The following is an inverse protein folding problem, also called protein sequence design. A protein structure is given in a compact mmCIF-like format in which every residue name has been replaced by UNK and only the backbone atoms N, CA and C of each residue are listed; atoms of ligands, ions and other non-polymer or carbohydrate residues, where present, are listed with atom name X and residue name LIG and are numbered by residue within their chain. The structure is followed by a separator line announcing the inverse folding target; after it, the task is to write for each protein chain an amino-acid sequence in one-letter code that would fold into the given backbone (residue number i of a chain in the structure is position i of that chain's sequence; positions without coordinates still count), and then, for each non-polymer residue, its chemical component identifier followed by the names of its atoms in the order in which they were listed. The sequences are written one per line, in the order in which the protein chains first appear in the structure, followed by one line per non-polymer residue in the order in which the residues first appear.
data_IF_816770680737
#
_entry.id   IF_816770680737
#
_cell.length_a   1.000
_cell.length_b   1.000
_cell.length_c   1.000
_cell.angle_alpha   90.00
_cell.angle_beta   90.00
_cell.angle_gamma   90.00
#
_symmetry.space_group_name_H-M   'P 1'
#
loop_
_entity.id
_entity.type
_entity.pdbx_description
1 polymer ?
#
# COMPACT_ATOMS: atom_id res chain seq x y z
N UNK A 1 5.99 30.97 10.72
CA UNK A 1 5.77 31.33 9.63
C UNK A 1 6.09 30.95 8.20
N UNK A 2 5.77 29.57 7.34
CA UNK A 2 6.71 29.68 6.14
C UNK A 2 6.56 30.55 4.87
N UNK A 3 7.37 31.27 4.39
CA UNK A 3 7.18 32.30 3.81
C UNK A 3 7.04 31.45 2.36
N UNK A 4 5.45 31.70 1.75
CA UNK A 4 4.91 31.37 0.43
C UNK A 4 5.37 31.97 -0.35
N UNK A 5 6.56 31.30 -1.40
CA UNK A 5 7.24 31.63 -2.60
C UNK A 5 5.86 32.32 -3.70
N UNK A 6 6.46 33.53 -4.32
CA UNK A 6 5.44 34.09 -5.15
C UNK A 6 5.11 33.64 -6.27
N UNK A 7 5.87 31.95 -6.64
CA UNK A 7 5.17 31.12 -7.33
C UNK A 7 3.77 30.11 -6.86
N UNK A 8 3.40 30.13 -5.48
CA UNK A 8 3.11 29.47 -4.82
C UNK A 8 1.16 30.44 -4.70
N UNK A 9 1.59 31.82 -5.16
CA UNK A 9 0.04 32.90 -4.74
C UNK A 9 -0.58 32.33 -6.02
N UNK A 10 -0.64 31.91 -6.58
CA UNK A 10 -2.00 31.04 -7.68
C UNK A 10 -1.87 29.79 -7.71
N UNK A 11 -1.86 29.15 -6.94
CA UNK A 11 -2.12 27.64 -6.26
C UNK A 11 -3.21 27.79 -5.23
N UNK A 12 -4.28 27.03 -4.97
CA UNK A 12 -5.39 26.50 -4.54
C UNK A 12 -5.03 25.29 -3.30
N UNK A 13 -5.42 25.39 -2.25
CA UNK A 13 -5.37 24.45 -1.26
C UNK A 13 -6.61 23.07 -1.83
N UNK A 14 -5.91 21.89 -1.53
CA UNK A 14 -6.86 21.11 -2.14
C UNK A 14 -8.20 20.38 -1.58
N UNK A 15 -9.69 20.77 -1.79
CA UNK A 15 -10.70 20.35 -1.27
C UNK A 15 -11.93 19.70 -2.42
N UNK A 16 -12.45 18.39 -1.56
CA UNK A 16 -12.74 17.55 -2.66
C UNK A 16 -14.53 17.76 -1.82
N UNK A 17 -14.73 18.50 -2.23
CA UNK A 17 -16.48 18.84 -2.49
C UNK A 17 -17.94 17.62 -2.82
N UNK A 18 -17.68 17.44 -4.14
CA UNK A 18 -18.27 16.81 -4.49
C UNK A 18 -18.08 15.37 -4.41
N UNK A 19 -19.52 13.93 -3.88
CA UNK A 19 -19.17 12.80 -4.21
C UNK A 19 -18.42 12.37 -4.62
N UNK A 20 -17.34 11.50 -4.64
CA UNK A 20 -16.77 10.48 -5.19
C UNK A 20 -16.72 9.73 -5.94
N UNK A 21 -16.20 9.42 -7.07
CA UNK A 21 -16.45 8.06 -8.34
C UNK A 21 -14.94 7.39 -7.83
N UNK A 22 -14.78 6.73 -7.03
CA UNK A 22 -13.23 5.54 -7.22
C UNK A 22 -13.77 4.54 -8.29
N UNK A 23 -12.46 4.76 -9.40
CA UNK A 23 -12.03 4.22 -9.87
C UNK A 23 -10.39 3.31 -9.89
N UNK A 24 -10.67 2.51 -9.36
CA UNK A 24 -9.35 1.51 -8.99
C UNK A 24 -8.82 0.44 -9.75
N UNK A 25 -7.80 0.35 -10.56
CA UNK A 25 -6.69 -0.14 -11.52
C UNK A 25 -5.54 -0.52 -10.34
N UNK A 26 -5.70 -1.73 -10.92
CA UNK A 26 -5.07 -3.31 -9.87
C UNK A 26 -5.36 -2.71 -8.81
N UNK A 27 -6.38 -3.14 -8.66
CA UNK A 27 -7.49 -2.90 -7.20
C UNK A 27 -7.07 -3.67 -6.29
N UNK A 28 -6.85 -4.85 -6.32
CA UNK A 28 -6.40 -5.53 -5.10
C UNK A 28 -7.73 -6.17 -4.43
N UNK A 29 -7.97 -6.02 -3.28
CA UNK A 29 -8.65 -6.51 -2.60
C UNK A 29 -9.23 -4.71 -2.11
N UNK A 30 -9.13 -3.83 -2.29
CA UNK A 30 -9.95 -2.34 -2.61
C UNK A 30 -9.42 -1.62 -1.23
N UNK A 31 -8.04 -1.50 -1.14
CA UNK A 31 -6.80 -0.66 -0.03
C UNK A 31 -7.82 0.38 -0.15
N UNK A 32 -7.57 1.34 -1.11
CA UNK A 32 -8.33 2.27 -1.06
C UNK A 32 -9.69 3.00 -0.88
N UNK A 33 -10.50 2.16 -1.08
CA UNK A 33 -11.85 1.61 -1.33
C UNK A 33 -12.27 1.69 0.55
N UNK A 34 -11.28 0.86 1.15
CA UNK A 34 -11.32 0.54 2.93
C UNK A 34 -10.88 2.40 3.15
N UNK A 35 -9.74 2.73 3.02
CA UNK A 35 -9.37 4.20 3.22
C UNK A 35 -10.57 5.25 3.18
N UNK A 36 -10.92 5.44 2.20
CA UNK A 36 -12.13 6.14 2.18
C UNK A 36 -12.96 6.02 2.73
N UNK A 37 -13.87 4.82 2.80
CA UNK A 37 -14.88 4.29 4.26
C UNK A 37 -14.16 4.48 5.40
N UNK A 38 -12.93 4.32 5.60
CA UNK A 38 -12.56 5.02 7.19
C UNK A 38 -12.44 6.46 7.36
N UNK A 39 -12.24 7.31 6.55
CA UNK A 39 -12.36 8.76 6.72
C UNK A 39 -13.40 9.01 6.42
N UNK A 40 -14.69 7.96 6.58
CA UNK A 40 -16.32 8.92 6.25
C UNK A 40 -16.56 9.59 5.05
N UNK A 41 -15.92 9.19 3.96
CA UNK A 41 -16.01 9.98 2.58
C UNK A 41 -16.90 9.17 1.73
N UNK A 42 -17.93 10.31 1.31
CA UNK A 42 -18.77 9.94 0.11
C UNK A 42 -18.49 9.18 -0.79
N UNK A 43 -18.07 7.89 -1.23
CA UNK A 43 -17.95 7.88 -3.02
C UNK A 43 -18.70 6.60 -3.13
N UNK A 44 -18.93 5.97 -4.63
CA UNK A 44 -19.28 5.22 -4.75
C UNK A 44 -18.15 4.33 -5.30
N UNK A 45 -18.08 2.96 -5.48
CA UNK A 45 -17.31 1.89 -5.82
C UNK A 45 -17.38 1.96 -7.67
N UNK A 46 -16.65 2.76 -8.89
CA UNK A 46 -17.18 3.29 -9.53
C UNK A 46 -17.01 2.30 -10.79
N UNK A 47 -15.57 1.97 -10.77
CA UNK A 47 -15.12 1.02 -11.88
C UNK A 47 -13.90 -0.11 -10.91
N UNK A 48 -13.92 -1.09 -10.98
CA UNK A 48 -12.53 -2.28 -10.91
C UNK A 48 -11.95 -2.69 -11.85
N UNK A 49 -10.46 -2.55 -11.98
CA UNK A 49 -10.09 -3.36 -13.05
C UNK A 49 -8.90 -4.09 -12.17
N UNK A 50 -9.22 -5.34 -12.04
CA UNK A 50 -8.51 -6.75 -11.50
C UNK A 50 -8.29 -7.50 -12.59
N UNK A 51 -7.26 -8.04 -12.49
CA UNK A 51 -7.18 -9.75 -13.30
C UNK A 51 -7.13 -10.24 -12.65
N UNK A 52 -6.69 -10.92 -11.19
CA UNK A 52 -7.16 -11.89 -10.59
C UNK A 52 -8.51 -12.03 -10.32
N UNK A 53 -9.12 -13.47 -11.16
CA UNK A 53 -10.62 -13.78 -10.21
C UNK A 53 -10.72 -13.80 -8.47
N UNK A 54 -9.22 -14.52 -8.28
CA UNK A 54 -9.81 -14.96 -6.65
C UNK A 54 -9.47 -13.31 -5.66
N UNK A 55 -8.78 -12.31 -6.52
CA UNK A 55 -8.44 -11.04 -5.81
C UNK A 55 -9.86 -10.21 -5.68
N UNK A 56 -10.37 -10.24 -7.70
CA UNK A 56 -11.73 -9.57 -7.18
C UNK A 56 -12.70 -10.29 -6.68
N UNK A 57 -12.98 -11.94 -6.44
CA UNK A 57 -14.05 -12.15 -5.63
C UNK A 57 -13.65 -11.64 -4.42
N UNK A 58 -12.81 -11.52 -3.51
CA UNK A 58 -12.30 -10.97 -2.39
C UNK A 58 -12.39 -9.00 -2.29
N UNK A 59 -12.26 -8.67 -3.34
CA UNK A 59 -13.05 -7.26 -3.19
C UNK A 59 -14.54 -7.57 -3.05
N UNK A 60 -15.52 -8.07 -3.94
CA UNK A 60 -16.82 -8.23 -3.78
C UNK A 60 -17.16 -8.49 -2.56
N UNK A 61 -16.24 -9.55 -1.88
CA UNK A 61 -16.82 -9.57 -0.40
C UNK A 61 -16.77 -8.52 0.76
N UNK A 62 -15.13 -8.47 0.30
CA UNK A 62 -15.16 -6.57 1.63
C UNK A 62 -16.05 -5.77 1.26
N UNK A 63 -16.14 -5.57 -0.04
CA UNK A 63 -16.76 -4.44 -0.72
C UNK A 63 -18.49 -4.57 -0.03
N UNK A 64 -19.02 -5.73 -0.70
CA UNK A 64 -19.83 -5.91 -1.38
C UNK A 64 -20.60 -5.42 -2.28
N UNK A 65 -19.63 -5.69 -3.16
CA UNK A 65 -19.96 -5.31 -4.77
C UNK A 65 -19.97 -6.96 -5.95
N UNK A 66 -20.01 -6.17 -6.95
CA UNK A 66 -20.40 -7.60 -7.86
C UNK A 66 -19.49 -7.44 -9.36
N UNK A 67 -18.04 -7.01 -9.47
CA UNK A 67 -17.45 -6.33 -10.58
C UNK A 67 -16.85 -7.91 -11.20
N UNK A 68 -16.39 -8.06 -11.96
CA UNK A 68 -15.90 -9.20 -13.11
C UNK A 68 -14.58 -8.66 -13.09
N UNK A 69 -13.39 -9.83 -12.86
CA UNK A 69 -12.06 -9.83 -13.60
C UNK A 69 -11.81 -9.15 -15.25
N UNK A 70 -10.89 -7.98 -14.97
CA UNK A 70 -10.68 -7.03 -15.95
C UNK A 70 -9.18 -6.72 -16.28
N UNK A 71 -9.04 -7.24 -17.46
CA UNK A 71 -7.33 -6.79 -17.92
C UNK A 71 -7.09 -5.52 -18.29
N UNK A 72 -6.45 -4.65 -17.99
CA UNK A 72 -5.68 -3.09 -18.20
C UNK A 72 -5.72 -3.15 -19.86
N UNK A 73 -5.10 -4.04 -19.99
CA UNK A 73 -4.01 -4.14 -21.65
C UNK A 73 -5.75 -4.09 -22.29
N UNK A 74 -7.11 -4.39 -22.07
CA UNK A 74 -7.86 -4.60 -22.54
C UNK A 74 -9.11 -3.37 -22.57
N UNK A 75 -9.00 -2.80 -21.50
CA UNK A 75 -9.30 -1.36 -21.00
C UNK A 75 -8.99 -0.18 -21.81
N UNK A 76 -10.13 0.84 -22.33
CA UNK A 76 -10.19 1.83 -23.09
C UNK A 76 -10.40 2.82 -21.99
N UNK A 77 -10.36 4.20 -22.73
CA UNK A 77 -10.90 5.32 -21.88
C UNK A 77 -12.74 5.23 -21.78
N UNK A 78 -13.08 4.92 -22.62
CA UNK A 78 -14.34 4.65 -22.80
C UNK A 78 -15.24 3.98 -21.61
N UNK A 79 -14.28 2.52 -21.08
CA UNK A 79 -14.43 1.63 -20.17
C UNK A 79 -14.86 2.27 -18.87
N UNK A 80 -13.85 3.70 -18.56
CA UNK A 80 -13.88 4.10 -17.20
C UNK A 80 -14.81 4.50 -17.07
N UNK A 81 -15.34 5.33 -18.44
CA UNK A 81 -16.70 6.39 -18.29
C UNK A 81 -16.80 7.23 -17.35
N UNK A 82 -15.89 8.00 -17.63
CA UNK A 82 -15.56 9.17 -17.07
C UNK A 82 -16.30 10.43 -17.38
N UNK A 83 -17.36 11.27 -17.28
CA UNK A 83 -18.11 12.12 -18.26
C UNK A 83 -19.13 13.08 -17.27
N UNK A 84 -18.70 13.47 -16.11
CA UNK A 84 -19.52 14.28 -15.19
C UNK A 84 -18.78 14.55 -14.39
N UNK A 85 -17.61 15.46 -14.13
CA UNK A 85 -17.05 16.40 -13.73
C UNK A 85 -17.22 17.14 -12.92
N UNK A 86 -18.49 17.87 -13.34
CA UNK A 86 -19.12 19.06 -12.71
C UNK A 86 -20.01 18.25 -11.23
N UNK A 87 -20.56 17.24 -11.50
CA UNK A 87 -21.52 16.79 -10.53
C UNK A 87 -20.14 15.96 -9.69
N UNK A 88 -19.26 15.01 -9.92
CA UNK A 88 -18.85 13.73 -9.26
C UNK A 88 -17.13 14.57 -9.41
N UNK A 89 -16.39 13.92 -7.75
CA UNK A 89 -14.70 14.20 -8.50
C UNK A 89 -14.77 12.60 -8.49
N UNK A 90 -13.87 12.33 -9.55
CA UNK A 90 -12.97 11.14 -10.10
C UNK A 90 -12.06 10.78 -9.58
N UNK A 91 -12.04 9.61 -8.48
CA UNK A 91 -10.36 9.40 -7.93
C UNK A 91 -10.07 8.22 -8.99
N UNK A 92 -8.96 7.77 -9.40
CA UNK A 92 -8.63 6.69 -10.24
C UNK A 92 -6.98 6.59 -9.36
N UNK A 93 -6.90 5.44 -8.84
CA UNK A 93 -6.41 4.57 -7.98
C UNK A 93 -5.47 4.11 -9.11
N UNK A 94 -4.16 3.68 -8.57
CA UNK A 94 -3.24 2.73 -9.98
C UNK A 94 -2.14 2.31 -9.17
N UNK A 95 -2.78 0.87 -8.46
CA UNK A 95 -0.90 0.42 -7.35
C UNK A 95 -0.36 -0.46 -8.47
N UNK A 96 0.23 -0.24 -9.62
CA UNK A 96 0.59 -1.06 -10.42
C UNK A 96 1.65 -2.38 -9.71
N UNK A 97 1.64 -3.40 -9.99
CA UNK A 97 2.48 -4.48 -10.08
C UNK A 97 4.04 -4.46 -9.31
N UNK A 98 4.55 -4.07 -8.78
CA UNK A 98 5.70 -3.37 -7.78
C UNK A 98 6.65 -5.04 -8.18
N UNK A 99 6.76 -6.17 -8.63
CA UNK A 99 7.84 -7.59 -8.64
C UNK A 99 9.16 -7.22 -9.36
N UNK A 100 8.80 -6.31 -10.47
CA UNK A 100 10.40 -6.34 -11.04
C UNK A 100 10.68 -4.77 -11.08
N UNK A 101 10.66 -4.36 -9.47
CA UNK A 101 10.72 -3.06 -8.94
C UNK A 101 11.53 -3.38 -7.50
N UNK A 102 10.51 -4.51 -7.02
CA UNK A 102 11.01 -4.30 -5.70
C UNK A 102 12.80 -5.50 -5.34
N UNK A 103 13.03 -5.12 -4.80
CA UNK A 103 14.65 -5.61 -4.04
C UNK A 103 14.09 -7.30 -3.84
N UNK A 104 13.52 -7.61 -3.29
CA UNK A 104 12.97 -9.56 -2.97
C UNK A 104 12.25 -9.91 -4.84
N UNK A 105 12.78 -9.17 -6.13
CA UNK A 105 12.03 -9.57 -7.22
C UNK A 105 13.31 -9.28 -8.28
N UNK A 106 12.87 -9.12 -9.54
CA UNK A 106 14.09 -9.32 -10.13
C UNK A 106 14.60 -8.46 -11.05
N UNK A 107 14.08 -7.21 -10.42
CA UNK A 107 14.31 -5.86 -10.52
C UNK A 107 14.99 -5.78 -12.16
N UNK A 108 13.51 -5.85 -13.12
CA UNK A 108 13.91 -6.11 -14.41
C UNK A 108 13.76 -4.46 -14.73
N UNK A 109 12.65 -3.89 -13.48
CA UNK A 109 12.82 -2.42 -13.87
C UNK A 109 11.14 -2.13 -14.93
N UNK A 110 10.64 -1.15 -14.79
CA UNK A 110 9.28 -0.39 -15.34
C UNK A 110 8.93 0.36 -16.93
N UNK A 111 10.34 -0.02 -18.08
CA UNK A 111 10.77 0.85 -18.96
C UNK A 111 9.45 0.44 -19.77
N UNK A 112 9.22 1.21 -20.62
CA UNK A 112 8.38 1.45 -21.57
C UNK A 112 8.43 0.13 -22.56
N UNK A 113 7.73 -0.87 -22.60
CA UNK A 113 7.58 -1.28 -23.71
C UNK A 113 8.54 -3.27 -23.22
N UNK A 114 8.79 -2.79 -21.94
CA UNK A 114 10.17 -3.96 -21.00
C UNK A 114 9.35 -5.46 -21.56
N UNK A 115 7.72 -5.23 -21.40
CA UNK A 115 6.77 -6.66 -21.19
C UNK A 115 6.90 -6.84 -19.83
N UNK A 116 7.49 -6.37 -18.97
CA UNK A 116 7.57 -6.32 -17.28
C UNK A 116 6.18 -5.81 -16.69
N UNK A 117 5.85 -7.08 -15.80
CA UNK A 117 4.48 -6.52 -15.12
C UNK A 117 4.54 -4.90 -14.48
N UNK A 118 5.60 -4.80 -13.86
CA UNK A 118 5.85 -3.22 -13.49
C UNK A 118 5.80 -1.78 -14.78
N UNK A 119 6.22 -2.84 -15.99
CA UNK A 119 5.74 -1.70 -17.71
C UNK A 119 4.08 -1.51 -17.56
N UNK A 120 3.57 -2.22 -17.06
CA UNK A 120 1.70 -2.00 -16.96
C UNK A 120 1.82 -0.61 -16.74
N UNK A 121 2.61 0.53 -15.62
CA UNK A 121 2.28 1.90 -15.74
C UNK A 121 1.84 2.46 -17.04
N UNK A 122 2.38 1.80 -17.78
CA UNK A 122 2.56 2.60 -19.57
C UNK A 122 0.85 1.98 -19.79
N UNK A 123 0.45 1.57 -19.45
CA UNK A 123 -0.96 1.07 -19.71
C UNK A 123 -1.94 2.33 -19.26
N UNK A 124 -1.50 2.73 -17.88
CA UNK A 124 -2.29 3.76 -17.64
C UNK A 124 -2.00 4.83 -18.09
N UNK A 125 -0.75 5.29 -19.13
CA UNK A 125 -0.44 6.14 -19.92
C UNK A 125 -1.32 6.52 -21.39
N UNK A 126 -1.83 5.03 -21.96
CA UNK A 126 -1.89 4.48 -22.54
C UNK A 126 -3.84 5.48 -22.21
N UNK A 127 -4.08 4.78 -21.10
CA UNK A 127 -5.98 4.70 -20.92
C UNK A 127 -6.15 6.81 -20.70
N UNK A 128 -4.78 7.43 -19.93
CA UNK A 128 -5.04 8.71 -20.03
C UNK A 128 -4.84 9.44 -21.27
N UNK A 129 -3.64 8.90 -22.04
CA UNK A 129 -4.01 9.68 -23.38
C UNK A 129 -5.10 9.27 -24.39
N UNK A 130 -5.86 8.08 -24.60
CA UNK A 130 -6.71 8.02 -25.00
C UNK A 130 -8.01 9.26 -24.97
N UNK A 131 -8.25 9.52 -22.89
CA UNK A 131 -9.24 10.56 -22.81
C UNK A 131 -8.94 11.79 -23.44
N UNK A 132 -7.82 12.32 -23.50
CA UNK A 132 -7.00 13.64 -23.94
C UNK A 132 -7.48 13.21 -25.72
N UNK A 133 -7.07 12.86 -26.16
CA UNK A 133 -6.91 12.40 -27.39
C UNK A 133 -8.56 12.14 -27.74
N UNK A 134 -9.00 12.08 -27.32
CA UNK A 134 -10.70 11.88 -27.87
C UNK A 134 -11.36 13.12 -27.36
N UNK A 135 -10.93 14.15 -26.65
CA UNK A 135 -11.64 15.31 -26.30
C UNK A 135 -11.91 15.01 -24.78
N UNK A 136 -12.20 13.92 -23.70
CA UNK A 136 -12.93 12.89 -23.15
C UNK A 136 -12.41 14.24 -21.51
N UNK A 137 -13.23 14.25 -20.33
CA UNK A 137 -12.99 14.57 -19.17
C UNK A 137 -11.93 13.74 -18.12
N UNK A 138 -10.73 14.34 -17.99
CA UNK A 138 -9.98 13.90 -17.23
C UNK A 138 -10.49 13.07 -15.65
N UNK A 139 -9.82 12.31 -14.86
CA UNK A 139 -10.17 12.19 -13.70
C UNK A 139 -9.79 13.51 -13.04
N UNK A 140 -10.28 14.00 -11.94
CA UNK A 140 -9.57 15.31 -11.33
C UNK A 140 -8.80 14.61 -9.97
N UNK A 141 -8.56 13.59 -9.90
CA UNK A 141 -7.22 13.19 -8.60
C UNK A 141 -6.81 11.50 -9.32
N UNK A 142 -5.78 11.60 -9.70
CA UNK A 142 -4.85 10.21 -9.51
C UNK A 142 -4.15 10.07 -7.88
N UNK A 143 -3.96 8.83 -8.14
CA UNK A 143 -3.26 8.22 -6.47
C UNK A 143 -2.38 6.81 -6.93
N UNK A 144 -0.94 7.02 -6.59
CA UNK A 144 -0.41 6.14 -7.06
C UNK A 144 -0.17 6.03 -6.13
N UNK A 145 0.11 4.12 -5.23
CA UNK A 145 1.22 3.45 -4.37
C UNK A 145 1.80 2.45 -5.14
N UNK A 146 3.30 2.87 -4.72
CA UNK A 146 3.84 1.53 -5.22
C UNK A 146 5.53 1.17 -3.89
N UNK A 147 6.30 0.76 -4.42
CA UNK A 147 7.90 0.37 -3.56
C UNK A 147 8.30 1.59 -3.77
N UNK A 148 8.96 2.20 -3.21
CA UNK A 148 10.19 3.26 -3.28
C UNK A 148 11.30 2.76 -4.15
N UNK A 149 11.31 1.97 -4.87
CA UNK A 149 12.14 1.58 -6.26
C UNK A 149 11.66 1.93 -7.18
N UNK A 150 10.78 2.65 -7.36
CA UNK A 150 9.63 2.85 -8.34
C UNK A 150 10.22 3.95 -9.16
N UNK A 151 11.16 5.15 -8.22
CA UNK A 151 11.85 6.36 -8.22
C UNK A 151 13.66 6.02 -7.44
N UNK A 152 13.73 4.70 -7.25
CA UNK A 152 15.33 4.34 -7.68
C UNK A 152 16.44 4.38 -8.29
N UNK A 153 17.44 4.71 -8.04
CA UNK A 153 18.60 5.06 -9.28
C UNK A 153 18.03 4.45 -10.61
N UNK A 154 17.88 3.46 -10.30
CA UNK A 154 17.99 2.51 -11.97
C UNK A 154 15.98 2.89 -12.47
N UNK A 155 15.29 3.28 -12.10
CA UNK A 155 14.14 3.63 -12.45
C UNK A 155 13.94 5.03 -12.81
N UNK A 156 14.51 6.13 -11.97
CA UNK A 156 14.06 7.42 -12.07
C UNK A 156 13.98 7.94 -13.20
N UNK A 157 14.65 7.40 -14.54
CA UNK A 157 14.52 7.97 -15.77
C UNK A 157 13.10 7.81 -15.98
N UNK A 158 12.54 7.04 -15.32
CA UNK A 158 11.30 6.13 -16.42
C UNK A 158 10.11 7.10 -15.32
N UNK A 159 10.40 7.31 -13.87
CA UNK A 159 9.39 7.54 -13.09
C UNK A 159 9.41 8.92 -13.24
N UNK A 160 10.45 10.23 -13.99
CA UNK A 160 10.27 11.45 -14.62
C UNK A 160 10.25 11.43 -15.85
N UNK A 161 9.89 10.44 -16.60
CA UNK A 161 8.59 10.48 -17.79
C UNK A 161 7.67 10.48 -17.43
N UNK A 162 7.46 9.29 -16.73
CA UNK A 162 5.54 9.40 -16.29
C UNK A 162 4.95 10.68 -15.29
N UNK A 163 5.91 11.60 -14.78
CA UNK A 163 5.24 12.65 -14.50
C UNK A 163 5.36 13.64 -15.05
N UNK A 164 6.54 14.11 -16.31
CA UNK A 164 6.36 15.07 -17.23
C UNK A 164 5.03 14.81 -18.11
N UNK A 165 4.56 13.36 -18.08
CA UNK A 165 3.19 13.08 -19.21
C UNK A 165 2.65 13.52 -18.42
N UNK A 166 1.92 13.21 -16.82
CA UNK A 166 1.68 14.03 -16.29
C UNK A 166 0.97 15.26 -16.08
N UNK A 167 2.17 15.99 -15.91
CA UNK A 167 2.43 17.64 -16.23
C UNK A 167 1.87 17.90 -17.77
N UNK A 168 2.41 17.65 -18.83
CA UNK A 168 1.75 18.20 -19.89
C UNK A 168 0.61 17.65 -20.50
N UNK A 169 -0.46 16.99 -19.45
CA UNK A 169 -1.44 16.84 -19.57
C UNK A 169 -2.58 17.54 -18.67
N UNK A 170 -1.74 18.37 -18.01
CA UNK A 170 -2.05 19.20 -17.22
C UNK A 170 -2.28 19.22 -15.47
N UNK A 171 -1.63 18.32 -14.84
CA UNK A 171 -1.16 17.57 -13.35
C UNK A 171 -0.64 18.38 -12.89
N UNK A 172 -0.94 18.84 -11.38
CA UNK A 172 0.56 18.78 -10.59
C UNK A 172 0.78 17.85 -9.70
N UNK A 173 1.99 17.55 -9.59
CA UNK A 173 2.42 16.06 -9.41
C UNK A 173 3.15 16.33 -7.39
N UNK A 174 3.01 15.67 -7.15
CA UNK A 174 2.97 15.68 -5.22
C UNK A 174 3.53 14.42 -5.32
N UNK A 175 4.99 13.65 -4.52
CA UNK A 175 4.75 12.03 -4.03
C UNK A 175 5.85 12.22 -3.04
N UNK A 176 5.89 11.56 -1.93
CA UNK A 176 6.84 11.21 -1.04
C UNK A 176 7.01 9.57 -0.11
N UNK A 177 7.88 9.06 -0.31
CA UNK A 177 8.03 8.18 0.64
C UNK A 177 7.37 7.91 2.25
N UNK A 178 6.18 7.08 2.50
CA UNK A 178 5.86 7.20 3.38
C UNK A 178 6.15 5.71 4.35
N UNK A 179 6.67 5.57 5.55
CA UNK A 179 6.55 4.26 6.76
C UNK A 179 5.16 4.07 6.94
N UNK A 180 4.74 3.02 6.88
CA UNK A 180 3.50 2.53 8.21
C UNK A 180 3.48 3.16 9.53
N UNK A 181 4.76 2.91 10.18
CA UNK A 181 5.42 2.78 11.88
C UNK A 181 5.30 4.15 11.63
N UNK A 182 5.34 5.06 10.81
CA UNK A 182 5.56 6.70 11.27
C UNK A 182 3.93 7.27 10.93
N UNK A 183 2.82 5.94 10.80
CA UNK A 183 1.66 7.27 11.25
C UNK A 183 1.09 6.13 12.21
N UNK A 184 1.29 5.42 12.87
CA UNK A 184 0.56 4.95 14.28
C UNK A 184 0.11 3.21 13.71
N UNK A 185 0.54 2.80 12.93
CA UNK A 185 0.80 1.47 12.33
C UNK A 185 2.42 0.61 12.79
N UNK A 186 2.10 -0.51 13.52
CA UNK A 186 3.07 -1.22 13.73
C UNK A 186 3.67 -2.26 12.65
N UNK A 187 4.21 -1.78 11.45
CA UNK A 187 4.61 -2.54 10.58
C UNK A 187 5.85 -1.44 10.06
N UNK A 188 7.24 -2.16 9.64
CA UNK A 188 7.78 -1.24 8.76
C UNK A 188 7.88 -1.41 7.24
N UNK A 189 6.59 -0.75 6.65
CA UNK A 189 5.91 -0.64 5.42
C UNK A 189 6.24 0.60 5.32
N UNK A 190 7.40 0.78 3.75
CA UNK A 190 7.64 2.13 3.11
C UNK A 190 6.98 2.07 2.06
N UNK A 191 6.42 3.00 1.52
CA UNK A 191 5.71 2.83 0.28
C UNK A 191 6.43 4.49 -0.44
N UNK A 192 6.25 4.47 -1.87
CA UNK A 192 6.33 6.21 -2.66
C UNK A 192 4.57 6.57 -2.63
N UNK A 193 4.06 7.42 -2.33
CA UNK A 193 3.01 7.64 -2.42
C UNK A 193 2.88 8.82 -3.24
N UNK A 194 2.19 8.95 -4.75
CA UNK A 194 1.82 10.07 -5.43
C UNK A 194 0.36 10.58 -5.53
N UNK A 195 0.21 11.76 -5.47
CA UNK A 195 -0.79 12.36 -6.12
C UNK A 195 -1.15 13.57 -7.07
N UNK A 196 -1.91 13.76 -7.78
CA UNK A 196 -1.42 13.94 -8.80
C UNK A 196 -3.28 14.97 -8.90
N UNK A 197 -2.99 16.18 -9.09
CA UNK A 197 -4.29 17.02 -9.50
C UNK A 197 -4.53 17.71 -10.25
N UNK A 198 -5.69 17.49 -11.35
CA UNK A 198 -5.81 18.23 -12.68
C UNK A 198 -5.94 19.83 -12.19
N UNK A 199 -4.83 20.49 -12.43
CA UNK A 199 -5.23 21.70 -12.40
C UNK A 199 -3.44 22.10 -11.51
N UNK A 200 -3.59 23.84 -11.07
CA UNK A 200 -2.94 24.05 -10.07
C UNK A 200 -3.18 23.97 -9.20
N UNK A 201 -2.88 22.83 -8.17
CA UNK A 201 -2.69 23.20 -6.74
C UNK A 201 -1.35 22.76 -5.32
N UNK A 202 -1.81 22.45 -4.10
CA UNK A 202 -0.53 22.90 -2.99
C UNK A 202 -0.97 21.90 -2.11
N UNK A 203 -0.41 20.74 -2.22
CA UNK A 203 -0.45 19.60 -1.39
C UNK A 203 0.64 19.42 -0.44
N UNK A 204 0.11 19.19 0.60
CA UNK A 204 1.08 18.60 2.02
C UNK A 204 0.46 17.12 2.17
N UNK A 205 1.73 16.27 2.39
CA UNK A 205 1.49 15.36 3.07
C UNK A 205 1.36 15.54 4.48
N UNK A 206 0.70 14.91 5.51
CA UNK A 206 -0.16 14.96 6.81
C UNK A 206 1.79 14.39 7.51
N UNK A 207 1.69 14.90 8.46
CA UNK A 207 2.95 14.85 9.81
C UNK A 207 2.33 13.72 10.37
N UNK A 208 3.87 13.22 11.07
CA UNK A 208 3.70 11.74 11.47
C UNK A 208 2.81 11.39 12.86
N UNK A 209 2.56 10.80 12.72
CA UNK A 209 1.87 10.23 14.29
C UNK A 209 2.93 9.25 14.69
N UNK A 210 3.00 9.17 16.50
CA UNK A 210 3.99 8.59 16.85
C UNK A 210 2.93 7.16 17.17
N UNK A 211 3.71 6.26 16.90
CA UNK A 211 3.65 4.59 17.20
C UNK A 211 2.97 4.57 18.60
N UNK A 212 2.10 4.23 18.74
CA UNK A 212 1.66 4.12 20.05
C UNK A 212 1.90 2.33 21.05
N UNK A 213 1.57 1.94 19.99
CA UNK A 213 1.23 0.04 19.76
C UNK A 213 2.64 -0.76 19.58
N UNK A 214 3.41 -1.61 20.05
CA UNK A 214 3.97 -2.53 19.99
C UNK A 214 3.35 -4.17 19.23
N UNK A 215 4.62 -5.01 18.96
CA UNK A 215 4.20 -6.32 18.74
C UNK A 215 3.34 -7.08 19.54
N UNK A 216 4.30 -6.97 20.69
CA UNK A 216 3.15 -7.67 21.64
C UNK A 216 2.00 -7.19 21.89
N UNK A 217 1.28 -5.92 21.64
CA UNK A 217 -0.11 -5.26 21.50
C UNK A 217 -1.14 -5.91 21.15
N UNK A 218 -0.62 -6.98 19.50
CA UNK A 218 -1.41 -7.92 18.54
C UNK A 218 -1.25 -9.04 18.84
N UNK A 219 -0.31 -9.87 19.47
CA UNK A 219 -0.45 -10.86 19.67
C UNK A 219 -1.83 -11.63 20.46
N UNK A 220 -1.72 -12.59 19.98
CA UNK A 220 -3.32 -13.71 20.65
C UNK A 220 -2.91 -13.85 21.81
N UNK A 221 -2.79 -14.60 22.85
CA UNK A 221 -3.29 -15.19 24.36
C UNK A 221 -3.06 -16.51 24.23
N UNK A 222 -4.32 -16.87 23.15
CA UNK A 222 -4.74 -18.66 23.18
C UNK A 222 -4.43 -18.51 21.58
N UNK A 223 -3.79 -19.17 21.18
CA UNK A 223 -3.14 -20.00 19.68
C UNK A 223 -3.50 -21.55 20.19
N UNK A 224 -3.88 -22.03 18.31
CA UNK A 224 -3.59 -23.37 18.55
C UNK A 224 -2.30 -23.76 17.76
N UNK A 225 -1.70 -24.81 18.38
CA UNK A 225 -0.56 -25.70 18.42
C UNK A 225 0.16 -25.61 16.78
N UNK A 226 -1.04 -25.09 16.34
CA UNK A 226 -0.57 -25.46 15.09
C UNK A 226 0.14 -24.69 14.24
N UNK A 227 -0.22 -23.25 15.13
CA UNK A 227 0.53 -22.07 14.34
C UNK A 227 2.11 -21.88 15.04
N UNK A 228 2.57 -22.42 15.81
CA UNK A 228 4.19 -22.82 16.66
C UNK A 228 4.86 -23.41 15.74
N UNK A 229 6.24 -22.95 15.68
CA UNK A 229 6.99 -23.56 14.51
C UNK A 229 7.91 -24.75 16.08
N UNK A 230 8.27 -25.96 15.01
CA UNK A 230 8.75 -27.22 16.23
C UNK A 230 9.98 -26.09 16.99
N UNK A 231 10.26 -26.86 18.45
CA UNK A 231 11.23 -26.68 18.67
C UNK A 231 12.14 -26.73 18.63
N UNK A 232 12.99 -27.68 17.76
CA UNK A 232 14.20 -27.58 16.57
C UNK A 232 14.44 -26.74 15.57
N UNK A 233 13.24 -26.22 15.15
CA UNK A 233 13.29 -25.15 14.01
C UNK A 233 13.23 -23.59 15.24
N UNK A 234 12.66 -23.56 16.10
CA UNK A 234 13.05 -22.14 16.94
C UNK A 234 14.47 -22.35 17.37
N UNK A 235 15.05 -23.31 18.41
CA UNK A 235 16.61 -23.24 18.54
C UNK A 235 17.56 -22.76 17.14
N UNK A 236 16.89 -23.77 15.98
CA UNK A 236 17.80 -23.56 15.07
C UNK A 236 17.76 -21.90 14.33
N UNK A 237 16.93 -21.17 14.78
CA UNK A 237 16.36 -19.70 13.80
C UNK A 237 17.34 -19.22 15.28
N UNK A 238 17.15 -19.39 16.59
CA UNK A 238 17.62 -18.25 17.70
C UNK A 238 19.15 -18.36 17.57
N UNK A 239 20.01 -19.59 16.85
CA UNK A 239 21.36 -19.52 16.49
C UNK A 239 21.95 -18.99 15.48
N UNK A 240 20.92 -18.82 14.48
CA UNK A 240 21.04 -18.25 13.56
C UNK A 240 20.83 -16.80 13.68
N UNK A 241 20.41 -16.24 14.38
CA UNK A 241 20.48 -15.09 14.96
C UNK A 241 21.30 -14.04 15.85
N UNK A 242 21.91 -15.68 16.66
CA UNK A 242 23.08 -15.47 17.95
C UNK A 242 24.10 -14.70 16.92
N UNK A 243 24.53 -16.15 15.80
CA UNK A 243 25.70 -16.24 15.53
C UNK A 243 25.84 -14.84 14.17
N UNK A 244 24.31 -14.13 13.44
CA UNK A 244 24.82 -13.38 12.69
C UNK A 244 24.29 -12.05 13.79
N UNK A 245 24.80 -11.65 14.50
CA UNK A 245 24.54 -10.85 15.70
C UNK A 245 23.18 -9.84 15.84
N UNK A 246 22.59 -10.51 15.44
CA UNK A 246 20.95 -10.07 15.56
C UNK A 246 20.55 -10.25 16.91
N UNK A 247 20.77 -11.00 18.03
CA UNK A 247 20.53 -11.47 18.77
C UNK A 247 21.86 -11.07 20.27
N UNK A 248 21.86 -10.56 21.18
CA UNK A 248 23.05 -10.57 22.15
C UNK A 248 22.67 -12.14 22.94
N UNK A 249 24.11 -12.33 23.06
CA UNK A 249 24.78 -13.95 23.65
C UNK A 249 24.22 -13.77 25.13
N UNK A 250 23.56 -12.83 25.49
CA UNK A 250 23.48 -12.59 27.15
C UNK A 250 21.96 -13.12 27.98
N UNK A 251 22.21 -14.32 27.86
CA UNK A 251 21.38 -14.94 29.54
C UNK A 251 20.16 -15.58 28.65
N UNK A 252 20.64 -16.79 28.09
CA UNK A 252 19.62 -18.01 28.21
C UNK A 252 19.80 -18.81 29.32
N UNK A 253 19.69 -17.82 30.25
CA UNK A 253 19.68 -18.55 32.04
C UNK A 253 18.81 -19.68 32.06
N UNK A 254 19.31 -20.87 32.07
CA UNK A 254 18.52 -22.14 32.40
C UNK A 254 17.72 -21.78 34.20
N UNK A 255 16.90 -21.22 34.16
CA UNK A 255 16.10 -21.34 35.11
C UNK A 255 14.89 -21.91 35.11
N UNK A 256 14.65 -23.24 35.25
CA UNK A 256 14.06 -24.02 34.75
C UNK A 256 12.68 -23.96 35.70
N UNK A 257 11.71 -23.67 36.03
CA UNK A 257 10.71 -23.87 36.62
C UNK A 257 9.38 -24.95 35.51
N UNK A 258 9.41 -26.05 36.04
CA UNK A 258 9.54 -27.45 35.97
C UNK A 258 7.45 -27.32 34.90
N UNK A 259 6.87 -26.26 35.05
CA UNK A 259 5.01 -26.02 35.32
C UNK A 259 4.93 -25.06 33.94
N UNK A 260 5.63 -24.66 33.61
CA UNK A 260 5.00 -23.17 32.61
C UNK A 260 5.36 -23.69 31.13
N UNK A 261 4.61 -23.77 30.22
CA UNK A 261 4.79 -23.96 28.55
C UNK A 261 6.11 -22.93 27.88
N UNK A 262 7.31 -24.41 28.03
CA UNK A 262 8.71 -23.79 27.83
C UNK A 262 8.34 -22.97 25.89
N UNK A 263 7.52 -22.90 25.65
CA UNK A 263 7.15 -22.31 24.21
C UNK A 263 6.89 -20.90 23.84
N UNK A 264 5.95 -20.73 24.31
CA UNK A 264 5.62 -19.62 24.37
C UNK A 264 6.95 -18.46 25.08
N UNK A 265 6.87 -18.54 26.34
CA UNK A 265 7.94 -17.93 26.98
C UNK A 265 9.51 -17.67 26.35
N UNK A 266 10.25 -18.34 25.40
CA UNK A 266 11.46 -18.32 24.61
C UNK A 266 11.04 -17.51 23.73
N UNK A 267 9.81 -17.15 22.78
CA UNK A 267 9.80 -16.13 22.01
C UNK A 267 9.38 -14.79 22.54
N UNK A 268 8.45 -14.85 23.48
CA UNK A 268 8.13 -14.19 24.40
C UNK A 268 9.25 -13.45 24.87
N UNK A 269 9.98 -13.52 25.78
CA UNK A 269 11.17 -13.19 25.94
C UNK A 269 12.17 -12.73 25.37
N UNK A 270 12.32 -13.20 23.98
CA UNK A 270 13.33 -12.78 22.88
C UNK A 270 12.81 -11.73 22.45
N UNK A 271 11.03 -11.43 22.36
CA UNK A 271 10.79 -10.12 21.92
C UNK A 271 10.56 -9.16 23.15
N UNK A 272 10.35 -9.30 24.23
CA UNK A 272 10.28 -8.52 25.14
C UNK A 272 11.80 -7.50 25.53
N UNK A 273 12.63 -8.21 24.80
CA UNK A 273 14.02 -7.59 25.01
C UNK A 273 14.83 -6.91 23.60
N UNK A 274 14.04 -6.81 22.73
CA UNK A 274 14.54 -6.06 21.16
C UNK A 274 13.66 -5.20 20.88
N UNK A 275 14.37 -4.11 21.11
CA UNK A 275 14.55 -2.95 19.67
C UNK A 275 14.98 -3.78 18.51
N UNK A 276 15.69 -4.97 18.39
CA UNK A 276 16.62 -5.71 17.16
C UNK A 276 15.49 -6.17 16.48
N UNK A 277 14.53 -6.67 16.94
CA UNK A 277 13.50 -7.24 16.07
C UNK A 277 12.63 -6.79 14.76
N UNK A 278 12.68 -5.27 14.52
CA UNK A 278 12.52 -4.67 13.33
C UNK A 278 13.75 -4.40 12.64
N UNK A 279 14.58 -5.55 12.86
CA UNK A 279 15.85 -5.96 12.05
C UNK A 279 15.58 -6.97 11.12
N UNK A 280 15.22 -7.84 12.01
CA UNK A 280 14.85 -9.61 11.35
C UNK A 280 13.88 -9.67 10.71
N UNK A 281 12.84 -8.47 10.58
CA UNK A 281 11.54 -8.56 9.78
C UNK A 281 12.03 -7.79 8.46
N UNK A 282 13.59 -7.44 8.27
CA UNK A 282 13.84 -6.80 6.35
C UNK A 282 14.04 -7.83 5.78
N UNK A 283 14.25 -9.23 6.39
CA UNK A 283 15.81 -10.27 5.50
C UNK A 283 14.64 -11.33 5.30
N UNK A 284 13.54 -11.71 5.81
CA UNK A 284 12.62 -12.65 5.25
C UNK A 284 11.50 -12.31 4.86
N UNK A 285 11.15 -11.90 3.55
CA UNK A 285 9.66 -11.92 3.32
C UNK A 285 9.91 -13.28 1.58
N UNK A 286 10.88 -13.61 1.78
CA UNK A 286 11.05 -14.46 0.70
C UNK A 286 10.38 -15.98 0.96
N UNK A 287 9.17 -16.34 0.32
CA UNK A 287 8.30 -17.54 0.56
C UNK A 287 8.24 -18.23 1.43
N UNK A 288 6.30 -18.10 1.83
CA UNK A 288 5.39 -19.03 2.48
C UNK A 288 4.25 -18.48 1.14
N UNK A 289 4.44 -19.92 0.45
CA UNK A 289 2.85 -20.04 0.04
C UNK A 289 2.24 -20.87 0.92
N UNK A 290 1.60 -20.07 1.85
CA UNK A 290 0.65 -20.97 2.68
C UNK A 290 -0.64 -21.37 2.19
N UNK A 291 -0.69 -22.98 1.74
CA UNK A 291 -1.87 -23.53 1.06
C UNK A 291 -3.42 -23.08 2.19
N UNK A 292 -3.92 -22.01 2.37
CA UNK A 292 -5.22 -22.18 2.96
C UNK A 292 -6.35 -21.94 2.37
N UNK A 293 -7.24 -22.79 3.35
CA UNK A 293 -8.97 -23.31 2.30
C UNK A 293 -9.45 -21.86 2.38
N UNK A 294 -9.97 -21.91 1.83
CA UNK A 294 -11.02 -20.64 1.54
C UNK A 294 -11.49 -19.67 2.88
N UNK A 295 -12.41 -20.41 3.85
CA UNK A 295 -12.49 -20.00 5.13
C UNK A 295 -11.78 -19.32 6.15
N UNK A 296 -10.35 -19.96 5.78
CA UNK A 296 -9.74 -18.83 6.73
C UNK A 296 -8.65 -17.63 6.09
N UNK A 297 -8.74 -17.60 4.92
CA UNK A 297 -8.52 -16.30 4.08
C UNK A 297 -9.22 -15.08 4.08
N UNK A 298 -10.72 -15.14 4.26
CA UNK A 298 -11.75 -14.63 4.38
C UNK A 298 -11.40 -13.88 6.32
N UNK A 299 -11.03 -14.78 6.78
CA UNK A 299 -11.17 -14.17 7.99
C UNK A 299 -9.80 -13.80 8.77
N UNK A 300 -9.06 -13.78 7.86
CA UNK A 300 -6.68 -13.42 7.94
C UNK A 300 -6.91 -12.15 7.65
N UNK A 301 -8.31 -11.86 5.96
CA UNK A 301 -7.89 -10.75 5.40
C UNK A 301 -8.86 -9.80 5.91
N UNK A 302 -9.72 -10.06 7.23
CA UNK A 302 -10.64 -9.35 7.63
C UNK A 302 -10.08 -8.79 9.12
N UNK A 303 -9.15 -9.67 9.75
CA UNK A 303 -8.33 -9.06 10.66
C UNK A 303 -6.91 -8.40 10.19
N UNK A 304 -6.07 -8.50 9.56
CA UNK A 304 -5.36 -7.95 8.70
C UNK A 304 -6.05 -6.74 8.15
N UNK A 305 -7.23 -6.51 7.64
CA UNK A 305 -7.84 -4.96 7.08
C UNK A 305 -8.58 -4.35 8.62
N UNK A 306 -8.72 -4.68 9.36
CA UNK A 306 -8.87 -3.96 10.46
C UNK A 306 -7.90 -3.68 11.15
N UNK A 307 -6.98 -4.47 11.31
CA UNK A 307 -5.52 -3.84 11.77
C UNK A 307 -4.50 -3.29 10.72
N UNK A 308 -4.90 -2.61 9.58
CA UNK A 308 -4.34 -1.75 8.62
C UNK A 308 -4.67 -0.78 9.22
N UNK A 309 -4.65 -0.18 10.10
CA UNK A 309 -5.19 1.25 9.97
C UNK A 309 -4.55 2.49 10.07
N UNK A 310 -3.88 2.04 8.46
CA UNK A 310 -2.88 3.72 7.97
C UNK A 310 -2.11 3.05 6.61
N UNK A 311 -3.00 3.69 5.62
CA UNK A 311 -2.26 4.18 4.74
C UNK A 311 -2.51 5.36 3.79
N UNK A 312 -4.08 5.27 3.60
CA UNK A 312 -4.30 6.31 3.14
C UNK A 312 -5.28 6.83 4.14
N UNK A 313 -5.54 6.59 5.35
CA UNK A 313 -6.68 7.48 5.97
C UNK A 313 -5.60 8.64 6.80
N UNK A 314 -4.52 8.82 7.03
CA UNK A 314 -3.81 10.04 7.64
C UNK A 314 -3.63 10.78 6.30
N UNK A 315 -2.87 10.09 4.95
CA UNK A 315 -3.20 10.97 3.63
C UNK A 315 -4.15 11.98 3.37
N UNK A 316 -5.13 11.54 3.39
CA UNK A 316 -6.53 11.69 3.00
C UNK A 316 -7.47 12.86 4.03
N UNK A 317 -6.71 12.68 5.72
CA UNK A 317 -7.35 13.24 6.46
C UNK A 317 -7.16 14.69 6.35
N UNK A 318 -6.01 15.56 5.85
CA UNK A 318 -5.71 16.92 5.76
C UNK A 318 -6.45 17.45 3.89
N UNK A 319 -7.20 16.44 3.10
CA UNK A 319 -8.01 17.25 2.42
C UNK A 319 -9.08 17.76 3.36
N UNK A 320 -9.67 19.01 3.11
CA UNK A 320 -11.06 19.65 3.68
C UNK A 320 -11.43 18.68 3.14
N UNK A 321 -12.51 17.52 3.62
CA UNK A 321 -14.04 17.32 3.43
C UNK A 321 -14.70 18.44 4.13
N UNK A 322 -15.21 19.57 3.17
CA UNK A 322 -15.99 20.70 4.12
C UNK A 322 -17.34 19.86 2.81
#
# INVERSE_FOLDING_TARGET
MEQLNLFDMNKSPISVKKPIRLIELFAGYGSQAMALKRIGAKFEHYRVVELDKYTVASYNAVHGTEFSPLDITKIHANDLGICDTTTFTYLLTYSFPCTDLSVAGKQLGMSKGSRTRSGLLWEVERILSEIVDSGGELPQILFMENVPQVHGKKNMSDFQKWIQFLENVGYTNFWKDLNAKDYGVAQNRNRCFMFSFLGNYIYKFPEPIPLKKKLKDYLETDVDERYYISNEKTEKLIKQLIDNGTLPLQNFDRQTDRQTDRRALTLQSAIRNSETLQIASQQKTGQYQIGCKQEHLLRSCITVAENIRVTPYTILNRVHLA
#
